data_IF_383514265443
#
_entry.id   IF_383514265443
#
_cell.length_a   1.000
_cell.length_b   1.000
_cell.length_c   1.000
_cell.angle_alpha   90.00
_cell.angle_beta   90.00
_cell.angle_gamma   90.00
#
_symmetry.space_group_name_H-M   'P 1'
#
loop_
_entity.id
_entity.type
_entity.pdbx_description
1 polymer ?
#
# COMPACT_ATOMS: atom_id res chain seq x y z
N UNK A 1 -3.99 -33.74 -1.21
CA UNK A 1 -3.04 -32.92 -0.56
C UNK A 1 -3.91 -31.25 -0.29
N UNK A 2 -3.48 -31.35 0.84
CA UNK A 2 -4.81 -29.85 1.80
C UNK A 2 -5.11 -29.10 0.57
N UNK A 3 -6.25 -28.64 1.20
CA UNK A 3 -7.27 -27.44 0.64
C UNK A 3 -6.00 -25.95 0.05
N UNK A 4 -6.59 -26.15 -0.89
CA UNK A 4 -6.20 -24.49 -1.71
C UNK A 4 -6.31 -23.86 -0.33
N UNK A 5 -5.04 -23.02 -0.19
CA UNK A 5 -4.97 -21.36 0.28
C UNK A 5 -5.74 -21.08 -0.39
N UNK A 6 -6.58 -20.85 0.50
CA UNK A 6 -7.52 -19.91 0.11
C UNK A 6 -7.18 -18.56 -1.58
N UNK A 7 -8.05 -18.62 -2.33
CA UNK A 7 -6.90 -17.72 -3.63
C UNK A 7 -7.05 -16.00 -3.05
N UNK A 8 -5.54 -15.83 -3.64
CA UNK A 8 -5.24 -14.44 -2.26
C UNK A 8 -6.30 -12.92 -2.56
N UNK A 9 -6.60 -12.70 -2.15
CA UNK A 9 -7.56 -11.58 -2.43
C UNK A 9 -7.02 -10.03 -2.49
N UNK A 10 -6.02 -10.24 -1.06
CA UNK A 10 -5.50 -8.39 -0.79
C UNK A 10 -4.41 -8.83 -0.60
N UNK A 11 -3.60 -8.16 -0.75
CA UNK A 11 -2.03 -7.99 -0.24
C UNK A 11 -1.44 -6.65 0.21
N UNK A 12 -1.62 -6.24 1.73
CA UNK A 12 -1.45 -5.39 2.21
C UNK A 12 0.24 -5.04 2.32
N UNK A 13 1.18 -4.10 2.21
CA UNK A 13 2.27 -4.15 1.95
C UNK A 13 3.22 -3.07 2.78
N UNK A 14 3.95 -3.23 3.78
CA UNK A 14 5.07 -1.90 4.77
C UNK A 14 5.53 -1.69 3.07
N UNK A 15 6.02 -0.29 3.80
CA UNK A 15 7.05 0.16 2.80
C UNK A 15 8.07 0.65 3.23
N UNK A 16 8.82 0.95 4.59
CA UNK A 16 10.06 1.15 4.88
C UNK A 16 10.81 0.30 5.23
N UNK A 17 11.60 -0.52 4.68
CA UNK A 17 12.20 -1.77 5.34
C UNK A 17 11.86 -2.89 4.86
N UNK A 18 10.56 -2.87 3.93
CA UNK A 18 10.03 -4.28 3.85
C UNK A 18 10.05 -3.87 2.06
N UNK A 19 8.98 -3.20 1.76
CA UNK A 19 9.16 -2.68 -0.27
C UNK A 19 10.07 -2.19 -0.29
N UNK A 20 10.30 -1.10 0.67
CA UNK A 20 11.64 -0.40 0.15
C UNK A 20 12.98 -0.16 0.67
N UNK A 21 13.96 -0.64 0.27
CA UNK A 21 15.28 -0.37 0.57
C UNK A 21 15.54 0.75 1.63
N UNK A 22 16.34 0.72 2.53
CA UNK A 22 16.91 1.86 3.39
C UNK A 22 17.07 3.89 3.04
N UNK A 23 17.15 3.12 1.54
CA UNK A 23 17.24 4.70 0.67
C UNK A 23 15.83 5.14 -0.09
N UNK A 24 15.10 4.38 0.29
CA UNK A 24 13.17 4.60 0.22
C UNK A 24 13.42 4.26 -1.05
N UNK A 25 14.25 3.71 -1.97
CA UNK A 25 13.61 3.52 -3.71
C UNK A 25 13.23 1.83 -3.23
N UNK A 26 12.62 1.49 -4.36
CA UNK A 26 11.94 -0.01 -4.46
C UNK A 26 12.59 -0.26 -5.74
N UNK A 27 13.05 -1.59 -5.67
CA UNK A 27 13.85 -2.66 -6.60
C UNK A 27 12.79 -3.04 -7.67
N UNK A 28 13.38 -3.37 -9.14
CA UNK A 28 12.73 -3.85 -10.46
C UNK A 28 12.01 -5.02 -9.84
N UNK A 29 12.91 -6.24 -8.88
CA UNK A 29 12.18 -7.45 -8.10
C UNK A 29 11.03 -7.17 -7.58
N UNK A 30 11.06 -6.50 -6.77
CA UNK A 30 10.20 -6.11 -5.79
C UNK A 30 8.80 -5.52 -6.78
N UNK A 31 8.77 -4.62 -7.58
CA UNK A 31 7.65 -3.88 -8.84
C UNK A 31 7.06 -5.13 -9.36
N UNK A 32 8.05 -5.92 -9.90
CA UNK A 32 7.83 -7.04 -10.64
C UNK A 32 6.99 -8.20 -9.73
N UNK A 33 6.91 -8.20 -8.74
CA UNK A 33 6.65 -9.08 -7.55
C UNK A 33 5.42 -8.96 -7.31
N UNK A 34 4.96 -7.32 -7.17
CA UNK A 34 3.63 -6.58 -6.70
C UNK A 34 2.76 -6.59 -7.41
N UNK A 35 3.33 -6.74 -9.14
CA UNK A 35 2.45 -6.75 -10.33
C UNK A 35 2.26 -7.99 -10.55
N UNK A 36 2.66 -9.20 -11.01
CA UNK A 36 2.44 -10.39 -10.60
C UNK A 36 1.07 -10.79 -9.39
N UNK A 37 1.22 -10.30 -8.08
CA UNK A 37 0.06 -10.53 -7.22
C UNK A 37 -1.11 -9.88 -7.92
N UNK A 38 -1.14 -8.92 -8.63
CA UNK A 38 -2.27 -8.32 -9.30
C UNK A 38 -2.54 -8.64 -10.38
N UNK A 39 -1.75 -9.18 -11.15
CA UNK A 39 -2.26 -10.19 -12.59
C UNK A 39 -2.62 -11.06 -11.99
N UNK A 40 -2.81 -11.68 -10.67
CA UNK A 40 -3.58 -13.11 -10.56
C UNK A 40 -4.58 -13.06 -9.97
N UNK A 41 -4.93 -11.83 -9.69
CA UNK A 41 -6.06 -11.18 -9.59
C UNK A 41 -6.40 -10.94 -7.82
N UNK A 42 -5.31 -10.36 -7.52
CA UNK A 42 -5.44 -9.88 -5.88
C UNK A 42 -4.92 -8.17 -6.05
N UNK A 43 -5.58 -7.35 -4.85
CA UNK A 43 -5.36 -5.91 -4.43
C UNK A 43 -3.95 -5.95 -3.77
N UNK A 44 -3.14 -5.24 -4.46
CA UNK A 44 -2.18 -4.56 -4.04
C UNK A 44 -1.97 -3.59 -2.88
N UNK A 45 -2.40 -3.01 -2.27
CA UNK A 45 -2.04 -1.50 -0.94
C UNK A 45 -1.02 -1.55 -0.21
N UNK A 46 -0.20 -0.46 -0.60
CA UNK A 46 0.54 -0.04 0.44
C UNK A 46 -0.40 0.39 1.95
N UNK A 47 0.73 -0.44 2.73
CA UNK A 47 0.17 0.21 4.37
C UNK A 47 1.48 0.66 4.45
N UNK A 48 1.82 2.15 5.54
CA UNK A 48 2.99 3.00 5.42
C UNK A 48 1.96 3.88 6.74
N UNK A 49 3.54 4.13 7.32
CA UNK A 49 3.34 5.47 8.65
C UNK A 49 3.53 6.69 7.92
N UNK A 50 3.69 6.85 6.41
CA UNK A 50 3.87 7.77 5.44
C UNK A 50 2.44 8.56 5.02
N UNK A 51 2.34 10.06 4.87
CA UNK A 51 1.54 10.17 4.37
C UNK A 51 1.41 10.11 2.73
N UNK A 52 0.31 9.90 2.22
CA UNK A 52 -0.09 9.68 0.72
C UNK A 52 0.86 10.09 -0.34
N UNK A 53 1.25 11.81 0.18
CA UNK A 53 2.59 12.04 -1.06
C UNK A 53 3.70 11.21 -0.75
N UNK A 54 4.09 10.91 0.10
CA UNK A 54 5.52 9.97 0.37
C UNK A 54 5.36 8.40 0.02
N UNK A 55 4.34 8.04 -0.69
CA UNK A 55 4.39 6.72 -1.37
C UNK A 55 5.34 7.15 -2.21
N UNK A 56 6.37 6.52 -2.42
CA UNK A 56 6.65 5.70 -4.13
C UNK A 56 5.87 6.10 -5.24
N UNK A 57 6.12 6.94 -6.09
CA UNK A 57 5.36 6.77 -7.78
C UNK A 57 5.31 5.66 -8.54
N UNK A 58 6.53 4.84 -8.17
CA UNK A 58 6.72 3.98 -9.27
C UNK A 58 5.84 2.41 -8.11
N UNK A 59 5.19 2.75 -6.57
CA UNK A 59 4.54 1.98 -6.31
C UNK A 59 2.97 2.30 -6.88
N UNK A 60 2.53 3.58 -6.69
CA UNK A 60 1.39 4.16 -7.30
C UNK A 60 0.91 3.83 -8.53
N UNK A 61 2.06 4.08 -9.24
CA UNK A 61 1.69 3.51 -10.62
C UNK A 61 1.50 2.06 -11.56
N UNK A 62 1.63 1.35 -10.43
CA UNK A 62 1.62 0.02 -11.05
C UNK A 62 -0.16 -0.34 -10.59
N UNK A 63 -1.17 0.96 -10.28
CA UNK A 63 -2.56 0.96 -10.35
C UNK A 63 -3.00 0.41 -8.98
N UNK A 64 -2.50 0.61 -8.29
CA UNK A 64 -3.29 0.23 -6.76
C UNK A 64 -3.92 1.04 -6.17
N UNK A 65 -4.90 0.51 -5.84
CA UNK A 65 -6.46 1.23 -5.78
C UNK A 65 -6.28 2.10 -5.03
N UNK A 66 -6.11 1.79 -3.68
CA UNK A 66 -5.82 2.31 -2.19
C UNK A 66 -4.48 2.80 -1.74
N UNK A 67 -4.06 3.49 -0.35
CA UNK A 67 -3.08 3.18 0.17
C UNK A 67 -3.54 3.33 1.15
N UNK A 68 -2.97 2.84 2.29
CA UNK A 68 -3.66 2.49 4.18
C UNK A 68 -2.23 3.81 4.30
N UNK A 69 -2.37 5.21 5.03
CA UNK A 69 -1.33 6.06 5.37
C UNK A 69 -1.53 6.64 6.81
N UNK A 70 -0.56 7.24 7.22
CA UNK A 70 -0.27 7.73 8.65
C UNK A 70 -0.66 6.43 9.79
N UNK A 71 -0.47 5.26 9.34
CA UNK A 71 -0.44 3.99 10.60
C UNK A 71 -1.76 3.83 10.54
N UNK A 72 -2.89 3.93 9.23
CA UNK A 72 -4.09 3.43 9.12
C UNK A 72 -5.07 4.84 9.50
N UNK A 73 -4.91 5.76 10.17
CA UNK A 73 -5.32 6.86 10.48
C UNK A 73 -5.79 7.70 9.39
N UNK A 74 -5.33 7.09 7.73
CA UNK A 74 -6.03 7.83 6.32
C UNK A 74 -6.17 6.76 5.75
N UNK A 75 -6.99 6.40 5.04
CA UNK A 75 -7.17 5.80 3.67
C UNK A 75 -7.57 6.69 2.51
N UNK A 76 -7.00 6.49 1.56
CA UNK A 76 -6.50 7.46 0.27
C UNK A 76 -6.98 6.52 -0.98
N UNK A 77 -8.02 6.81 -1.66
CA UNK A 77 -8.21 6.14 -2.72
C UNK A 77 -6.87 6.88 -4.06
N UNK A 78 -6.16 5.75 -4.52
CA UNK A 78 -5.27 6.24 -5.19
C UNK A 78 -5.03 7.02 -6.65
N UNK A 79 -6.39 6.77 -7.34
CA UNK A 79 -6.74 7.25 -8.87
C UNK A 79 -7.38 8.96 -8.39
N UNK A 80 -7.91 8.98 -7.40
CA UNK A 80 -8.65 10.52 -7.05
C UNK A 80 -7.72 11.55 -6.03
N UNK A 81 -7.38 10.68 -5.15
CA UNK A 81 -6.37 11.53 -4.18
C UNK A 81 -7.15 11.79 -2.64
N UNK A 82 -9.00 11.15 -3.01
CA UNK A 82 -9.71 11.79 -2.10
C UNK A 82 -9.54 10.77 -0.63
N UNK A 83 -9.21 11.01 0.64
CA UNK A 83 -9.57 10.03 1.84
C UNK A 83 -11.03 9.53 1.73
N UNK A 84 -11.07 8.29 1.64
CA UNK A 84 -12.38 7.57 2.14
C UNK A 84 -12.58 6.81 3.47
N UNK A 85 -11.58 7.64 4.04
CA UNK A 85 -11.49 7.21 5.37
C UNK A 85 -10.36 8.28 6.02
N UNK A 86 -10.55 8.40 7.39
CA UNK A 86 -9.52 9.55 7.96
C UNK A 86 -10.06 9.51 9.44
N UNK A 87 -8.71 9.06 10.02
CA UNK A 87 -9.18 9.75 11.79
C UNK A 87 -7.67 10.42 11.99
N UNK A 88 -7.99 11.64 12.69
CA UNK A 88 -7.12 12.40 12.97
C UNK A 88 -7.31 12.68 14.27
N UNK A 89 -5.97 12.57 14.65
CA UNK A 89 -6.05 13.69 16.58
C UNK A 89 -6.82 14.49 16.54
N UNK A 90 -7.73 14.99 17.18
CA UNK A 90 -8.29 16.23 17.63
C UNK A 90 -7.69 17.15 18.34
N UNK A 91 -7.99 18.46 17.87
CA UNK A 91 -6.60 19.40 18.55
C UNK A 91 -6.38 19.24 19.99
N UNK A 92 -7.76 19.41 21.10
CA UNK A 92 -7.65 18.51 22.52
C UNK A 92 -6.92 17.93 22.68
N UNK A 93 -6.14 16.75 22.21
CA UNK A 93 -5.77 15.32 22.50
C UNK A 93 -4.06 15.50 21.79
N UNK A 94 -4.29 16.78 21.21
CA UNK A 94 -2.74 16.83 20.99
C UNK A 94 -1.41 17.48 21.51
#
# INVERSE_FOLDING_TARGET
>A
MSDKLEKLRLLAVDMDGTALLPDARVTPSTLAALKRVMEEGALVIPASGRVFGGIPEEILGLGVPYAITANGASVVDAATGKRVYERNIRHEDA
#
